data_IF_242311512042
#
_entry.id   IF_242311512042
#
_cell.length_a   1.000
_cell.length_b   1.000
_cell.length_c   1.000
_cell.angle_alpha   90.00
_cell.angle_beta   90.00
_cell.angle_gamma   90.00
#
_symmetry.space_group_name_H-M   'P 1'
#
loop_
_entity.id
_entity.type
_entity.pdbx_description
1 polymer ?
#
# COMPACT_ATOMS: atom_id res chain seq x y z
N UNK A 1 36.60 4.80 6.05
CA UNK A 1 35.71 4.80 5.51
C UNK A 1 34.11 4.32 5.19
N UNK A 2 33.28 5.05 5.03
CA UNK A 2 31.99 4.34 4.74
C UNK A 2 31.99 3.78 3.16
N UNK A 3 31.44 2.73 3.65
CA UNK A 3 31.34 2.03 2.47
C UNK A 3 30.53 2.23 1.11
N UNK A 4 30.24 3.00 0.76
CA UNK A 4 28.82 3.28 0.03
C UNK A 4 28.38 2.25 -0.62
N UNK A 5 27.20 1.46 0.22
CA UNK A 5 26.51 0.36 -0.55
C UNK A 5 26.30 0.70 -2.03
N UNK A 6 26.19 0.15 -2.77
CA UNK A 6 25.66 -0.11 -3.92
C UNK A 6 24.42 -0.55 -3.96
N UNK A 7 23.47 0.85 -3.99
CA UNK A 7 22.37 0.35 -4.07
C UNK A 7 21.64 0.41 -5.83
N UNK A 8 21.34 -1.01 -5.90
CA UNK A 8 20.71 -1.51 -7.02
C UNK A 8 20.05 -0.42 -7.98
N UNK A 9 20.55 -0.03 -9.42
CA UNK A 9 19.46 0.99 -9.81
C UNK A 9 18.05 0.49 -9.99
N UNK A 10 17.68 -0.41 -9.68
CA UNK A 10 15.96 -1.31 -9.68
C UNK A 10 15.69 -1.49 -7.97
N UNK A 11 16.67 -0.93 -7.42
CA UNK A 11 16.00 -0.77 -5.72
C UNK A 11 14.76 0.26 -5.66
N UNK A 12 13.39 -0.86 -5.43
CA UNK A 12 12.15 -0.07 -4.84
C UNK A 12 12.28 0.76 -3.58
N UNK A 13 13.23 0.71 -3.17
CA UNK A 13 13.77 1.69 -1.96
C UNK A 13 13.19 3.13 -2.28
N UNK A 14 12.22 3.48 -1.43
CA UNK A 14 12.29 4.79 -1.54
C UNK A 14 10.66 4.90 -2.91
N UNK A 15 10.60 4.35 -3.28
CA UNK A 15 9.51 4.38 -4.75
C UNK A 15 8.18 4.60 -4.27
N UNK A 16 7.18 5.03 -4.24
CA UNK A 16 5.99 5.30 -4.42
C UNK A 16 5.09 5.20 -5.35
N UNK A 17 4.06 4.69 -5.09
CA UNK A 17 2.87 4.36 -6.16
C UNK A 17 1.32 4.98 -5.62
N UNK A 18 1.05 5.12 -6.83
CA UNK A 18 -0.20 5.82 -6.67
C UNK A 18 -1.82 4.65 -5.99
N UNK A 19 -2.58 5.24 -5.72
CA UNK A 19 -3.79 4.04 -5.56
C UNK A 19 -4.22 3.56 -6.56
N UNK A 20 -3.69 3.94 -8.26
CA UNK A 20 -3.98 3.01 -9.38
C UNK A 20 -3.53 2.02 -9.65
N UNK A 21 -2.24 2.57 -9.62
CA UNK A 21 -0.99 1.53 -9.97
C UNK A 21 -1.25 0.32 -8.69
N UNK A 22 -1.36 0.94 -7.73
CA UNK A 22 -1.46 -0.36 -6.76
C UNK A 22 -2.37 -0.89 -6.75
N UNK A 23 -4.10 -0.76 -7.12
CA UNK A 23 -4.58 -1.39 -7.50
C UNK A 23 -4.80 -2.54 -8.68
N UNK A 24 -4.23 -2.10 -9.54
CA UNK A 24 -3.57 -3.26 -10.72
C UNK A 24 -2.27 -3.82 -10.93
N UNK A 25 -1.66 -3.47 -9.55
CA UNK A 25 -0.38 -4.21 -9.45
C UNK A 25 -0.32 -5.46 -8.49
N UNK A 26 -1.71 -5.31 -7.37
CA UNK A 26 -1.56 -6.25 -6.02
C UNK A 26 -2.80 -6.29 -5.81
N UNK A 27 -3.88 -5.49 -5.96
CA UNK A 27 -5.18 -5.85 -6.19
C UNK A 27 -6.60 -5.89 -7.17
N UNK A 28 -5.44 -6.89 -8.16
CA UNK A 28 -6.35 -6.92 -9.31
C UNK A 28 -7.20 -6.05 -10.00
N UNK A 29 -6.74 -4.98 -10.15
CA UNK A 29 -7.51 -3.73 -10.60
C UNK A 29 -8.94 -3.66 -9.66
N UNK A 30 -8.86 -3.96 -8.63
CA UNK A 30 -10.22 -3.35 -7.36
C UNK A 30 -10.29 -1.83 -7.41
N UNK A 31 -11.25 -1.92 -7.30
CA UNK A 31 -11.73 -0.31 -6.69
C UNK A 31 -10.90 0.51 -5.90
N UNK A 32 -10.86 1.87 -5.79
CA UNK A 32 -10.25 2.38 -4.49
C UNK A 32 -10.70 2.49 -3.40
N UNK A 33 -12.42 2.17 -3.52
CA UNK A 33 -13.34 1.63 -2.18
C UNK A 33 -12.59 0.68 -1.70
N UNK A 34 -12.97 -0.62 -2.51
CA UNK A 34 -12.99 -1.86 -1.86
C UNK A 34 -11.79 -1.86 -1.13
N UNK A 35 -10.69 -1.22 -1.65
CA UNK A 35 -8.83 -1.46 -1.16
C UNK A 35 -8.97 -0.90 -0.21
N UNK A 36 -9.81 0.39 0.03
CA UNK A 36 -9.81 1.38 1.52
C UNK A 36 -10.88 0.57 2.36
N UNK A 37 -11.58 -0.35 1.78
CA UNK A 37 -12.71 -0.88 2.82
C UNK A 37 -11.63 -2.24 3.68
N UNK A 38 -11.21 -3.32 2.74
CA UNK A 38 -10.87 -4.22 2.73
C UNK A 38 -8.98 -4.74 2.88
N UNK A 39 -8.61 -3.52 2.91
CA UNK A 39 -7.49 -3.40 3.30
C UNK A 39 -6.80 -2.28 4.24
N UNK A 40 -7.21 -1.20 4.30
CA UNK A 40 -7.01 0.07 4.97
C UNK A 40 -7.90 0.03 5.86
N UNK A 41 -9.15 0.11 5.85
CA UNK A 41 -9.92 0.04 7.12
C UNK A 41 -9.91 -1.40 7.86
N UNK A 42 -9.75 -2.53 7.63
CA UNK A 42 -9.49 -4.14 8.30
C UNK A 42 -7.93 -3.75 8.55
N UNK A 43 -7.36 -3.30 8.67
CA UNK A 43 -5.54 -3.43 8.11
C UNK A 43 -5.12 -1.91 8.73
N UNK A 44 -5.65 -1.40 10.16
CA UNK A 44 -4.98 -0.26 10.61
C UNK A 44 -3.32 -0.21 10.55
N UNK A 45 -2.76 -1.21 10.53
CA UNK A 45 -1.47 -1.39 10.76
C UNK A 45 -0.90 -0.87 9.52
N UNK A 46 -1.32 -0.62 8.66
CA UNK A 46 -1.20 -0.36 7.25
C UNK A 46 -1.10 1.05 7.29
N UNK A 47 -1.64 2.02 7.63
CA UNK A 47 -1.21 3.11 7.78
C UNK A 47 -0.24 3.54 8.39
N UNK A 48 0.83 4.60 7.59
CA UNK A 48 1.74 5.15 8.55
C UNK A 48 2.09 5.65 9.75
N UNK A 49 1.00 6.15 10.50
CA UNK A 49 0.90 6.70 11.40
C UNK A 49 0.87 5.49 12.50
N UNK A 50 0.78 4.23 11.95
CA UNK A 50 0.89 2.55 12.80
C UNK A 50 1.98 1.98 12.41
N UNK A 51 2.97 2.90 11.75
CA UNK A 51 4.40 1.96 11.35
C UNK A 51 4.21 1.24 10.04
N UNK A 52 2.86 1.54 9.20
CA UNK A 52 2.78 1.09 8.03
C UNK A 52 3.44 1.46 6.90
N UNK A 53 2.81 1.57 5.94
CA UNK A 53 2.86 1.91 4.48
C UNK A 53 2.11 2.87 3.39
N UNK A 54 0.96 2.88 4.07
CA UNK A 54 0.19 4.20 3.26
C UNK A 54 0.09 5.41 4.04
N UNK A 55 0.29 6.41 3.48
CA UNK A 55 0.19 7.77 3.85
C UNK A 55 -1.80 8.03 3.52
N UNK A 56 -2.21 8.27 4.51
CA UNK A 56 -3.84 9.02 4.22
C UNK A 56 -4.45 7.60 3.18
N UNK A 57 -5.10 6.49 4.14
CA UNK A 57 -5.58 5.88 3.62
C UNK A 57 -7.34 6.21 2.75
N UNK A 58 -7.61 7.37 3.69
CA UNK A 58 -8.84 7.82 3.73
C UNK A 58 -8.56 9.63 3.32
N UNK A 59 -9.51 9.49 2.42
CA UNK A 59 -9.52 10.92 1.61
C UNK A 59 -10.39 11.70 2.52
N UNK A 60 -9.45 12.41 3.40
CA UNK A 60 -10.00 13.56 4.16
C UNK A 60 -9.95 14.98 3.78
N UNK A 61 -11.49 16.33 4.06
CA UNK A 61 -11.03 17.12 3.60
C UNK A 61 -9.75 17.78 3.55
N UNK A 62 -8.65 17.73 4.77
CA UNK A 62 -7.39 18.38 4.63
C UNK A 62 -6.08 16.85 3.82
N UNK A 63 -6.55 15.91 3.53
CA UNK A 63 -5.67 15.04 2.68
C UNK A 63 -5.74 14.71 1.76
N UNK A 64 -5.43 15.35 0.48
CA UNK A 64 -6.14 15.07 -0.67
C UNK A 64 -5.49 13.84 -1.99
N UNK A 65 -4.27 13.28 -1.25
CA UNK A 65 -3.44 12.45 -1.99
C UNK A 65 -3.12 10.85 -1.03
N UNK A 66 -3.30 9.58 -1.59
CA UNK A 66 -3.14 8.49 -0.90
C UNK A 66 -1.79 8.18 -0.99
N UNK A 67 -0.61 7.98 -0.77
CA UNK A 67 0.60 7.37 -0.85
C UNK A 67 0.66 6.08 -0.49
N UNK A 68 1.50 5.50 -1.54
CA UNK A 68 1.64 3.82 -1.32
C UNK A 68 3.48 3.70 -1.52
N UNK A 69 3.90 3.19 -0.28
CA UNK A 69 5.62 2.77 -0.41
C UNK A 69 5.65 0.98 -0.76
N UNK A 70 5.93 1.25 -2.41
CA UNK A 70 5.69 0.13 -3.26
C UNK A 70 5.88 -1.19 -2.36
N UNK A 71 7.64 -0.82 -1.84
CA UNK A 71 8.55 -2.05 -1.46
C UNK A 71 7.24 -2.59 -0.08
N UNK A 72 7.51 -2.02 1.15
CA UNK A 72 6.49 -2.25 2.20
C UNK A 72 5.25 -2.72 1.70
N UNK A 73 4.30 -2.09 0.41
CA UNK A 73 3.19 -2.70 0.36
C UNK A 73 3.38 -4.16 -0.46
N UNK A 74 4.02 -4.06 -1.01
CA UNK A 74 4.67 -5.36 -1.91
C UNK A 74 4.82 -6.11 -0.75
N UNK A 75 5.54 -6.19 0.32
CA UNK A 75 5.62 -7.45 1.42
C UNK A 75 4.26 -7.44 1.91
N UNK A 76 3.93 -6.28 2.76
CA UNK A 76 2.99 -6.43 3.25
C UNK A 76 1.84 -7.45 2.45
N UNK A 77 1.30 -7.23 1.42
CA UNK A 77 0.56 -7.94 0.23
C UNK A 77 0.71 -9.82 0.10
N UNK A 78 2.25 -9.58 0.06
CA UNK A 78 2.65 -10.94 0.11
C UNK A 78 2.50 -11.83 0.66
N UNK A 79 2.61 -11.27 2.54
CA UNK A 79 2.45 -11.98 3.64
C UNK A 79 1.16 -12.00 4.51
N UNK A 80 -0.08 -11.40 3.65
CA UNK A 80 -1.80 -11.31 3.80
C UNK A 80 -2.39 -11.48 3.12
N UNK A 81 -1.86 -12.00 1.96
CA UNK A 81 -3.07 -12.03 0.53
C UNK A 81 -4.08 -13.32 0.59
N UNK A 82 -3.36 -14.20 1.56
CA UNK A 82 -4.26 -15.65 1.81
C UNK A 82 -5.32 -15.28 2.85
N UNK A 83 -4.95 -14.40 3.86
CA UNK A 83 -5.86 -13.68 4.59
C UNK A 83 -7.04 -12.88 3.95
N UNK A 84 -6.80 -12.13 3.12
CA UNK A 84 -7.91 -11.16 2.37
C UNK A 84 -8.82 -11.70 2.05
N UNK A 85 -10.03 -11.67 2.28
CA UNK A 85 -11.83 -12.08 1.02
C UNK A 85 -11.45 -11.76 0.20
N UNK A 86 -10.97 -11.90 -0.64
CA UNK A 86 -11.08 -11.04 -2.34
C UNK A 86 -12.25 -11.58 -3.39
N UNK A 87 -13.36 -11.93 -2.79
CA UNK A 87 -14.39 -12.07 -3.23
C UNK A 87 -15.40 -11.29 -2.14
N UNK A 88 -14.87 -10.54 -1.41
CA UNK A 88 -15.91 -9.55 -0.23
C UNK A 88 -16.56 -8.48 -1.03
N UNK A 89 -17.60 -7.84 -1.14
CA UNK A 89 -18.14 -7.21 -1.61
C UNK A 89 -18.40 -5.60 -0.61
N UNK A 90 -18.44 -4.59 -1.24
CA UNK A 90 -18.86 -3.59 -0.47
C UNK A 90 -19.94 -3.57 0.04
N UNK A 91 -19.94 -3.34 1.22
CA UNK A 91 -21.86 -3.03 2.41
C UNK A 91 -22.74 -1.61 1.28
#
# INVERSE_FOLDING_TARGET
>A
MQERGYVPAESLEGKTIKMKEFSETYCGNRAPEWIRTFIFDEYPEVDVKNGGWVVHPRRTKNGKTTIIFQRRAAKWMDEHDTEIDWDAKLP
#
